data_IF_748599813097
#
_entry.id   IF_748599813097
#
_cell.length_a   1.000
_cell.length_b   1.000
_cell.length_c   1.000
_cell.angle_alpha   90.00
_cell.angle_beta   90.00
_cell.angle_gamma   90.00
#
_symmetry.space_group_name_H-M   'P 1'
#
loop_
_entity.id
_entity.type
_entity.pdbx_description
1 polymer ?
#
# COMPACT_ATOMS: atom_id res chain seq x y z
N UNK A 1 -39.36 18.72 8.94
CA UNK A 1 -38.36 18.27 9.53
C UNK A 1 -37.17 18.54 9.52
N UNK A 2 -36.51 19.51 10.00
CA UNK A 2 -35.26 20.40 9.91
C UNK A 2 -34.13 19.32 10.20
N UNK A 3 -33.60 19.25 8.54
CA UNK A 3 -32.46 18.49 8.55
C UNK A 3 -31.50 19.65 9.27
N UNK A 4 -30.55 19.86 10.55
CA UNK A 4 -29.99 20.50 10.48
C UNK A 4 -28.00 20.42 9.95
N UNK A 5 -28.18 20.59 8.43
CA UNK A 5 -26.79 20.61 8.40
C UNK A 5 -26.14 21.81 8.58
N UNK A 6 -25.62 21.73 9.90
CA UNK A 6 -24.56 23.05 10.66
C UNK A 6 -23.03 22.28 10.32
N UNK A 7 -22.42 21.25 9.55
CA UNK A 7 -21.49 21.29 8.93
C UNK A 7 -20.93 22.26 8.50
N UNK A 8 -19.40 22.47 9.05
CA UNK A 8 -18.60 23.31 8.70
C UNK A 8 -18.06 23.03 6.86
N UNK A 9 -18.24 24.21 6.25
CA UNK A 9 -17.77 23.63 4.37
C UNK A 9 -16.46 23.46 4.23
N UNK A 10 -16.29 22.33 3.32
CA UNK A 10 -14.98 21.83 2.92
C UNK A 10 -15.03 22.01 1.16
N UNK A 11 -13.59 22.59 0.92
CA UNK A 11 -13.09 22.22 -0.51
C UNK A 11 -11.95 21.53 -1.12
N UNK A 12 -12.27 20.53 -1.90
CA UNK A 12 -11.20 20.03 -2.56
C UNK A 12 -10.79 20.69 -3.45
N UNK A 13 -9.20 21.14 -3.85
CA UNK A 13 -8.93 22.01 -5.08
C UNK A 13 -8.22 20.69 -5.81
N UNK A 14 -8.73 20.57 -6.85
CA UNK A 14 -7.41 19.41 -7.87
C UNK A 14 -6.49 20.54 -8.93
N UNK A 15 -5.31 19.82 -8.88
CA UNK A 15 -3.95 20.28 -10.10
C UNK A 15 -4.38 20.81 -10.85
N UNK A 16 -5.44 20.19 -11.65
CA UNK A 16 -6.02 20.87 -12.93
C UNK A 16 -6.80 21.97 -12.98
N UNK A 17 -6.84 22.67 -11.61
CA UNK A 17 -7.54 23.78 -11.32
C UNK A 17 -9.45 23.41 -11.16
N UNK A 18 -10.07 22.23 -10.85
CA UNK A 18 -10.70 21.36 -10.78
C UNK A 18 -11.52 21.88 -9.46
N UNK A 19 -12.47 22.17 -8.74
CA UNK A 19 -12.77 22.73 -7.77
C UNK A 19 -14.41 21.61 -7.18
N UNK A 20 -14.41 20.75 -5.76
CA UNK A 20 -15.35 20.50 -5.22
C UNK A 20 -15.60 20.53 -4.31
N UNK A 21 -17.08 21.09 -3.44
CA UNK A 21 -17.35 21.55 -2.26
C UNK A 21 -18.34 20.64 -1.46
N UNK A 22 -17.91 20.55 -0.01
CA UNK A 22 -18.80 19.50 0.33
C UNK A 22 -18.65 19.76 2.24
N UNK A 23 -19.38 19.01 2.85
CA UNK A 23 -19.01 18.94 4.22
C UNK A 23 -17.61 18.44 4.66
N UNK A 24 -17.07 19.59 5.60
CA UNK A 24 -16.17 19.31 7.05
C UNK A 24 -16.10 17.70 7.46
N UNK A 25 -15.38 16.67 7.11
CA UNK A 25 -15.33 15.83 8.31
C UNK A 25 -13.96 15.55 8.63
N UNK A 26 -13.65 14.75 9.91
CA UNK A 26 -12.35 14.33 10.58
C UNK A 26 -11.72 15.95 11.38
N UNK A 27 -10.58 15.59 10.64
CA UNK A 27 -9.46 17.08 11.00
C UNK A 27 -10.23 18.71 10.62
N UNK A 28 -9.95 19.43 11.11
CA UNK A 28 -10.13 21.20 10.85
C UNK A 28 -8.87 21.51 10.20
N UNK A 29 -8.60 21.52 8.65
CA UNK A 29 -7.19 22.12 8.64
C UNK A 29 -6.96 21.85 7.08
N UNK A 30 -5.58 21.79 6.54
CA UNK A 30 -5.33 21.54 5.58
C UNK A 30 -4.23 20.75 5.30
N UNK A 31 -4.81 19.67 4.21
CA UNK A 31 -3.60 19.04 3.56
C UNK A 31 -3.88 18.31 1.91
N UNK A 32 -2.50 18.69 1.93
CA UNK A 32 -2.57 17.95 -0.20
C UNK A 32 -1.90 16.50 -0.01
N UNK A 33 -1.89 16.13 -1.15
CA UNK A 33 -1.56 14.71 -1.98
C UNK A 33 -1.96 13.92 -2.83
N UNK A 34 -1.15 13.43 -3.19
CA UNK A 34 -1.81 12.75 -4.89
C UNK A 34 -3.21 11.89 -4.43
N UNK A 35 -3.95 12.49 -5.20
CA UNK A 35 -5.49 11.83 -5.22
C UNK A 35 -5.65 10.61 -5.95
N UNK A 36 -5.95 9.74 -4.64
CA UNK A 36 -6.25 8.36 -5.73
C UNK A 36 -7.92 7.86 -5.23
N UNK A 37 -8.16 6.73 -5.78
CA UNK A 37 -9.47 6.34 -5.84
C UNK A 37 -8.99 5.20 -5.44
N UNK A 38 -10.12 4.30 -4.40
CA UNK A 38 -10.41 2.68 -3.98
C UNK A 38 -11.48 2.43 -4.17
N UNK A 39 -11.74 1.31 -4.63
CA UNK A 39 -13.10 0.40 -5.05
C UNK A 39 -13.49 -0.51 -3.81
N UNK A 40 -12.96 -0.71 -3.01
CA UNK A 40 -13.28 -1.60 -2.13
C UNK A 40 -14.82 -1.47 -1.27
N UNK A 41 -15.14 -2.13 -1.05
CA UNK A 41 -17.04 -1.91 -0.49
C UNK A 41 -16.62 -2.02 1.29
N UNK A 42 -15.54 -2.52 1.96
CA UNK A 42 -14.96 -2.60 3.19
C UNK A 42 -13.63 -2.26 3.35
N UNK A 43 -13.46 -2.49 4.47
CA UNK A 43 -11.94 -2.58 5.24
C UNK A 43 -11.22 -0.88 4.94
N UNK A 44 -12.10 0.09 5.38
CA UNK A 44 -11.46 1.30 5.18
C UNK A 44 -10.58 1.45 5.83
N UNK A 45 -10.38 1.60 7.34
CA UNK A 45 -9.79 1.39 8.33
C UNK A 45 -8.54 0.97 7.96
N UNK A 46 -8.33 -0.20 7.42
CA UNK A 46 -7.21 -1.14 7.04
C UNK A 46 -6.49 0.21 5.81
N UNK A 47 -7.49 0.44 4.93
CA UNK A 47 -6.89 1.24 4.02
C UNK A 47 -6.39 2.71 4.50
N UNK A 48 -7.21 3.09 5.72
CA UNK A 48 -6.43 4.54 5.89
C UNK A 48 -5.52 4.45 6.92
N UNK A 49 -5.18 3.30 7.47
CA UNK A 49 -3.57 2.99 8.33
C UNK A 49 -3.02 1.74 7.12
N UNK A 50 -2.80 1.87 5.95
CA UNK A 50 -2.07 1.02 5.17
C UNK A 50 -1.00 1.79 4.95
N UNK A 51 0.39 2.10 5.36
CA UNK A 51 1.68 2.77 5.22
C UNK A 51 2.08 2.68 3.78
N UNK A 52 1.52 2.24 3.01
CA UNK A 52 1.53 2.36 1.39
C UNK A 52 0.69 3.14 0.49
N UNK A 53 -0.35 4.09 1.35
CA UNK A 53 -1.39 5.25 1.26
C UNK A 53 -0.57 6.08 1.50
N UNK A 54 0.72 5.87 2.36
CA UNK A 54 1.19 7.58 2.92
C UNK A 54 1.34 8.58 2.05
N UNK A 55 0.73 10.00 2.75
CA UNK A 55 0.69 11.26 1.52
C UNK A 55 -0.09 11.20 0.51
N UNK A 56 -0.95 10.34 0.45
CA UNK A 56 -2.34 9.97 -0.68
C UNK A 56 -3.66 11.07 0.08
N UNK A 57 -4.05 11.60 -0.93
CA UNK A 57 -5.95 11.78 -0.27
C UNK A 57 -6.64 10.66 -0.75
N UNK A 58 -7.24 10.11 -0.29
CA UNK A 58 -7.88 8.87 -0.97
C UNK A 58 -9.84 8.76 -1.15
N UNK A 59 -9.71 8.79 -2.36
CA UNK A 59 -11.59 8.61 -2.74
C UNK A 59 -12.16 7.32 -2.45
N UNK A 60 -13.12 7.17 -1.15
CA UNK A 60 -13.58 6.09 -1.10
C UNK A 60 -14.96 5.93 -2.00
N UNK A 61 -15.32 5.06 -3.15
CA UNK A 61 -15.98 4.85 -3.82
C UNK A 61 -17.33 4.13 -3.21
N UNK A 62 -17.09 3.50 -2.16
CA UNK A 62 -18.63 2.75 -1.76
C UNK A 62 -19.66 4.13 -0.96
N UNK A 63 -20.64 3.62 -1.10
CA UNK A 63 -21.93 4.39 -0.75
C UNK A 63 -21.72 5.09 0.97
N UNK A 64 -21.56 4.44 1.62
CA UNK A 64 -21.23 5.12 3.41
C UNK A 64 -20.32 4.72 4.00
N UNK A 65 -19.21 5.28 4.46
CA UNK A 65 -18.12 5.47 5.04
C UNK A 65 -17.89 6.32 6.52
N UNK A 66 -17.69 5.29 7.71
CA UNK A 66 -18.50 5.66 9.07
C UNK A 66 -19.05 4.67 9.60
N UNK A 67 -19.80 3.99 9.09
CA UNK A 67 -21.29 3.49 9.41
C UNK A 67 -20.65 2.37 10.56
N UNK A 68 -19.82 1.70 10.31
CA UNK A 68 -19.64 0.81 11.27
C UNK A 68 -18.16 1.24 12.50
N UNK A 69 -18.06 2.29 12.43
CA UNK A 69 -16.77 3.15 13.61
C UNK A 69 -15.51 2.04 13.23
N UNK A 70 -14.55 2.12 14.07
CA UNK A 70 -13.23 1.69 14.49
C UNK A 70 -13.07 0.38 15.41
N UNK A 71 -12.06 -0.06 14.70
CA UNK A 71 -11.65 -1.50 16.14
C UNK A 71 -10.32 -1.17 15.76
N UNK A 72 -9.33 -1.75 16.71
CA UNK A 72 -7.83 -1.93 17.04
C UNK A 72 -7.57 -2.92 16.15
N UNK A 73 -8.10 -3.66 16.30
CA UNK A 73 -7.50 -5.08 15.56
C UNK A 73 -7.29 -5.05 13.87
N UNK A 74 -7.98 -3.90 13.60
CA UNK A 74 -7.87 -3.92 11.80
C UNK A 74 -7.02 -2.52 11.66
N UNK A 75 -6.30 -1.84 12.38
CA UNK A 75 -5.06 -1.22 11.91
C UNK A 75 -4.05 -2.24 11.52
N UNK A 76 -3.64 -1.70 10.55
CA UNK A 76 -2.43 -2.20 9.37
C UNK A 76 -1.17 -1.38 9.96
N UNK A 77 -1.15 -0.46 10.77
CA UNK A 77 0.04 0.14 10.94
C UNK A 77 -0.02 1.18 12.15
N UNK A 78 0.63 1.69 13.35
CA UNK A 78 0.31 2.18 14.46
C UNK A 78 -0.19 3.65 14.40
N UNK A 79 -0.37 4.41 13.11
CA UNK A 79 -0.79 5.45 12.34
C UNK A 79 -1.91 5.16 11.18
N UNK A 80 -2.39 6.34 11.17
CA UNK A 80 -3.53 7.03 9.87
C UNK A 80 -2.34 7.10 9.07
N UNK A 81 -2.15 6.85 8.03
CA UNK A 81 -1.05 7.11 6.61
C UNK A 81 -1.92 8.07 5.83
N UNK A 82 -3.05 7.96 5.33
CA UNK A 82 -3.61 9.34 4.48
C UNK A 82 -3.67 10.51 4.77
N UNK A 83 -3.48 11.40 3.93
CA UNK A 83 -3.52 12.47 4.02
C UNK A 83 -4.94 13.16 3.85
N UNK A 84 -5.28 12.69 3.81
CA UNK A 84 -6.91 12.85 3.49
C UNK A 84 -7.71 12.09 3.41
N UNK A 85 -9.05 12.45 3.35
CA UNK A 85 -10.25 11.72 2.88
C UNK A 85 -11.50 12.28 2.12
N UNK A 86 -12.08 12.21 1.00
CA UNK A 86 -12.94 12.04 0.38
C UNK A 86 -14.37 11.16 0.24
N UNK A 87 -15.20 11.41 0.01
CA UNK A 87 -16.70 10.18 0.54
C UNK A 87 -17.75 10.87 0.03
N UNK A 88 -18.52 10.28 -0.49
CA UNK A 88 -20.10 10.34 -1.14
C UNK A 88 -21.20 11.01 0.22
N UNK A 89 -21.31 9.57 1.02
CA UNK A 89 -21.77 9.85 2.61
C UNK A 89 -21.03 9.17 3.73
N UNK A 90 -21.02 10.06 4.74
CA UNK A 90 -20.01 10.19 5.61
C UNK A 90 -21.28 9.96 6.71
N UNK A 91 -21.02 8.44 8.17
CA UNK A 91 -21.57 8.64 9.16
C UNK A 91 -21.48 8.60 10.16
N UNK A 92 -21.53 9.82 11.86
CA UNK A 92 -21.32 10.06 12.13
C UNK A 92 -21.38 8.70 13.51
N UNK A 93 -22.66 8.19 13.32
CA UNK A 93 -23.05 6.88 14.19
C UNK A 93 -22.79 5.52 13.40
N UNK A 94 -22.05 4.72 14.41
CA UNK A 94 -21.66 3.78 14.08
C UNK A 94 -22.43 2.64 14.80
N UNK A 95 -23.04 1.20 14.39
CA UNK A 95 -23.46 0.21 15.01
C UNK A 95 -22.92 -0.97 15.29
N UNK A 96 -21.82 -1.24 14.79
CA UNK A 96 -20.59 -2.48 15.05
C UNK A 96 -20.40 -2.79 16.58
N UNK A 97 -20.97 -4.06 17.18
CA UNK A 97 -20.78 -4.13 18.69
C UNK A 97 -19.29 -4.54 18.85
N UNK A 98 -18.10 -4.51 18.02
CA UNK A 98 -16.82 -4.53 18.74
C UNK A 98 -16.48 -3.26 18.12
N UNK A 99 -17.05 -2.27 17.85
CA UNK A 99 -16.11 -0.95 17.42
C UNK A 99 -15.96 -0.15 19.36
N UNK A 100 -14.68 0.48 18.96
CA UNK A 100 -14.85 1.18 20.05
C UNK A 100 -14.79 2.99 20.15
N UNK A 101 -14.77 2.94 18.54
CA UNK A 101 -15.16 4.80 18.24
C UNK A 101 -15.47 4.98 17.11
N UNK A 102 -15.76 6.56 16.45
CA UNK A 102 -16.22 6.47 15.27
C UNK A 102 -15.21 7.33 14.19
N UNK A 103 -15.39 6.80 13.08
CA UNK A 103 -14.60 7.11 12.39
C UNK A 103 -14.15 8.75 12.24
N UNK A 104 -15.09 9.49 12.61
CA UNK A 104 -14.72 11.13 12.73
C UNK A 104 -13.98 11.48 13.65
N UNK A 105 -14.00 11.03 14.99
CA UNK A 105 -12.51 11.37 16.11
C UNK A 105 -11.33 10.81 15.83
N UNK A 106 -11.25 9.54 14.98
CA UNK A 106 -10.33 8.60 14.94
C UNK A 106 -9.38 9.85 13.44
N UNK A 107 -10.10 9.69 12.35
CA UNK A 107 -9.26 10.97 11.59
C UNK A 107 -9.32 12.56 11.95
N UNK A 108 -10.14 13.14 13.24
CA UNK A 108 -9.57 14.34 13.99
C UNK A 108 -8.34 13.72 14.70
N UNK A 109 -8.00 12.90 15.55
CA UNK A 109 -7.20 12.74 16.51
C UNK A 109 -6.06 12.42 15.21
N UNK A 110 -6.11 11.99 14.39
CA UNK A 110 -4.84 11.34 13.34
C UNK A 110 -4.27 12.64 12.59
N UNK A 111 -5.04 14.10 12.83
CA UNK A 111 -4.90 15.33 11.99
C UNK A 111 -5.32 14.98 10.39
N UNK A 112 -6.04 14.50 10.13
CA UNK A 112 -6.52 13.74 8.71
C UNK A 112 -7.81 14.44 8.61
N UNK A 113 -7.61 15.36 7.30
CA UNK A 113 -8.90 16.45 6.44
C UNK A 113 -9.89 15.47 5.72
N UNK A 114 -11.07 15.96 5.81
CA UNK A 114 -11.74 15.30 4.68
C UNK A 114 -13.17 16.15 4.19
N UNK A 115 -13.69 15.54 3.01
CA UNK A 115 -14.80 16.18 2.68
C UNK A 115 -15.96 15.12 2.37
N UNK A 116 -16.85 15.11 2.59
CA UNK A 116 -18.42 14.59 2.42
C UNK A 116 -19.48 14.90 1.48
N UNK A 117 -20.55 14.18 0.83
CA UNK A 117 -21.02 14.82 0.17
C UNK A 117 -20.84 15.20 -1.43
N UNK A 118 -19.47 14.41 -1.49
CA UNK A 118 -19.08 15.13 -3.17
C UNK A 118 -19.25 13.71 -4.19
N UNK A 119 -19.99 13.79 -5.11
CA UNK A 119 -19.98 12.92 -6.47
C UNK A 119 -18.70 12.30 -6.89
N UNK A 120 -18.31 11.19 -5.64
CA UNK A 120 -17.09 10.25 -5.92
C UNK A 120 -17.36 9.53 -7.07
N UNK A 121 -18.51 9.58 -7.78
CA UNK A 121 -18.48 8.64 -9.56
C UNK A 121 -17.90 9.53 -10.60
N UNK A 122 -18.17 11.19 -10.17
CA UNK A 122 -17.70 12.20 -11.17
C UNK A 122 -16.04 12.17 -10.49
N UNK A 123 -15.93 12.36 -9.82
CA UNK A 123 -14.67 12.59 -9.32
C UNK A 123 -13.59 11.61 -10.10
N UNK A 124 -14.11 10.16 -10.07
CA UNK A 124 -13.23 9.43 -10.02
C UNK A 124 -12.98 9.09 -11.46
N UNK A 125 -14.40 9.41 -12.52
CA UNK A 125 -14.32 9.77 -13.94
C UNK A 125 -13.16 10.19 -14.11
N UNK A 126 -13.08 11.51 -13.91
CA UNK A 126 -12.62 12.75 -13.99
C UNK A 126 -10.79 12.26 -13.72
N UNK A 127 -10.74 11.41 -12.83
CA UNK A 127 -9.46 11.47 -12.55
C UNK A 127 -8.69 9.70 -13.49
N UNK A 128 -10.17 8.82 -13.78
CA UNK A 128 -9.53 7.77 -14.64
C UNK A 128 -9.14 8.44 -16.08
N UNK A 129 -10.08 9.89 -16.88
CA UNK A 129 -9.72 10.32 -17.93
C UNK A 129 -8.45 11.10 -17.67
N UNK A 130 -8.32 11.95 -16.79
CA UNK A 130 -6.99 12.70 -16.83
C UNK A 130 -5.62 11.76 -16.30
N UNK A 131 -5.82 11.17 -15.50
CA UNK A 131 -4.66 10.08 -14.51
C UNK A 131 -4.47 10.86 -13.38
N UNK A 132 -4.10 10.15 -11.76
CA UNK A 132 -3.73 10.78 -10.69
C UNK A 132 -2.58 11.79 -10.80
N UNK A 133 -3.33 12.85 -10.05
CA UNK A 133 -2.72 14.40 -9.77
C UNK A 133 -2.92 14.32 -8.36
N UNK A 134 -1.98 15.72 -8.30
CA UNK A 134 -1.92 16.45 -6.76
C UNK A 134 -3.17 17.05 -6.41
N UNK A 135 -3.78 17.26 -5.05
CA UNK A 135 -5.14 17.64 -4.36
C UNK A 135 -4.85 18.09 -3.06
N UNK A 136 -5.79 19.29 -3.12
CA UNK A 136 -5.73 19.79 -1.33
C UNK A 136 -7.01 19.75 -0.97
N UNK A 137 -7.28 19.43 0.66
CA UNK A 137 -8.99 19.61 0.77
C UNK A 137 -8.14 20.81 1.92
N UNK A 138 -8.98 21.28 1.77
CA UNK A 138 -9.68 22.67 3.26
C UNK A 138 -10.55 22.39 3.72
N UNK A 139 -10.95 21.44 4.95
CA UNK A 139 -12.02 21.10 6.00
C UNK A 139 -12.32 21.92 6.95
N UNK A 140 -13.24 22.65 6.85
CA UNK A 140 -13.46 23.81 8.13
C UNK A 140 -12.99 24.57 8.85
N UNK A 141 -12.26 24.80 7.56
CA UNK A 141 -11.74 25.88 6.79
C UNK A 141 -11.33 27.14 6.40
N UNK A 142 -11.50 27.92 5.93
CA UNK A 142 -11.96 29.23 4.64
C UNK A 142 -10.80 29.75 4.36
N UNK A 143 -10.29 29.60 3.25
CA UNK A 143 -8.81 29.82 2.19
C UNK A 143 -9.56 30.49 0.99
N UNK A 144 -9.05 31.79 0.58
CA UNK A 144 -8.78 32.10 -0.68
C UNK A 144 -8.52 31.55 -1.51
N UNK A 145 -9.12 31.50 -2.55
CA UNK A 145 -8.44 30.37 -3.88
C UNK A 145 -6.55 30.44 -4.67
N UNK A 146 -6.45 31.61 -3.89
CA UNK A 146 -4.79 31.77 -4.49
C UNK A 146 -3.96 31.13 -3.48
N UNK A 147 -4.61 31.34 -2.01
CA UNK A 147 -3.88 30.30 -0.60
C UNK A 147 -4.17 28.78 -1.08
N UNK A 148 -5.46 28.44 -1.11
CA UNK A 148 -4.96 27.26 -2.05
C UNK A 148 -4.24 26.61 -2.83
N UNK A 149 -4.30 27.04 -4.44
CA UNK A 149 -3.37 26.78 -5.35
C UNK A 149 -2.40 27.26 -4.59
N UNK A 150 -1.62 27.91 -3.83
CA UNK A 150 -0.14 27.51 -3.28
C UNK A 150 0.30 26.86 -2.59
N UNK A 151 -0.59 25.74 -1.64
CA UNK A 151 -0.47 24.97 -1.10
C UNK A 151 -0.71 24.22 -1.96
N UNK A 152 -1.23 23.68 -2.81
CA UNK A 152 -1.34 23.18 -4.27
C UNK A 152 0.08 22.78 -5.04
N UNK A 153 0.49 23.77 -5.39
CA UNK A 153 1.96 24.23 -5.82
C UNK A 153 3.20 24.08 -4.96
N UNK A 154 3.33 23.32 -3.76
CA UNK A 154 3.69 23.17 -2.94
C UNK A 154 4.10 21.57 -2.48
N UNK A 155 2.68 20.90 -3.32
CA UNK A 155 2.89 19.38 -2.97
C UNK A 155 3.74 19.30 -4.57
N UNK A 156 4.84 17.77 -3.69
CA UNK A 156 5.42 17.10 -5.09
C UNK A 156 5.12 16.17 -5.96
N UNK A 157 5.18 16.15 -6.95
CA UNK A 157 4.97 14.65 -7.63
C UNK A 157 5.51 13.62 -7.04
N UNK A 158 4.51 12.44 -6.99
CA UNK A 158 4.76 11.35 -6.68
C UNK A 158 5.78 10.73 -6.79
N UNK A 159 6.17 10.47 -8.41
CA UNK A 159 7.50 10.39 -9.25
C UNK A 159 8.45 10.98 -8.56
N UNK A 160 9.82 10.23 -8.28
CA UNK A 160 10.94 10.34 -7.63
C UNK A 160 10.93 10.77 -6.10
N UNK A 161 9.70 10.42 -5.32
CA UNK A 161 9.69 10.27 -3.97
C UNK A 161 10.18 9.02 -3.14
N UNK A 162 11.10 9.25 -2.54
CA UNK A 162 11.46 8.02 -1.71
C UNK A 162 10.94 8.50 -0.22
N UNK A 163 9.73 7.67 0.04
CA UNK A 163 8.98 7.77 1.29
C UNK A 163 8.74 6.69 1.89
N UNK A 164 9.19 5.19 1.86
CA UNK A 164 9.41 4.65 2.92
C UNK A 164 10.48 4.68 4.47
N UNK A 165 11.10 5.55 3.69
CA UNK A 165 12.15 5.86 5.03
C UNK A 165 10.78 6.89 6.30
N UNK A 166 9.52 7.43 5.89
CA UNK A 166 8.75 8.31 6.76
C UNK A 166 7.95 7.61 7.20
N UNK A 167 7.75 5.97 6.54
CA UNK A 167 7.10 4.91 7.59
C UNK A 167 7.07 3.70 8.08
N UNK A 168 8.95 3.59 7.93
CA UNK A 168 9.43 2.38 8.20
C UNK A 168 9.96 2.51 9.24
N UNK A 169 9.50 1.15 10.42
CA UNK A 169 10.32 1.25 11.69
C UNK A 169 11.29 1.94 11.89
N UNK A 170 11.53 2.56 13.17
CA UNK A 170 12.45 3.47 13.48
C UNK A 170 13.76 2.52 13.98
N UNK A 171 13.69 1.19 14.74
CA UNK A 171 14.46 0.35 15.39
C UNK A 171 14.08 -0.76 15.33
N UNK A 172 14.47 -1.72 15.28
CA UNK A 172 14.76 -3.43 15.02
C UNK A 172 13.72 -3.87 15.91
N UNK A 173 12.55 -4.75 15.99
CA UNK A 173 11.71 -5.36 16.33
C UNK A 173 11.63 -6.54 15.99
N UNK A 174 10.84 -7.61 17.15
CA UNK A 174 10.79 -9.11 16.75
C UNK A 174 9.44 -9.47 16.63
N UNK A 175 8.78 -10.47 16.12
CA UNK A 175 7.62 -10.74 15.94
C UNK A 175 7.26 -12.06 15.41
N UNK A 176 6.44 -12.68 16.26
CA UNK A 176 5.90 -14.29 16.16
C UNK A 176 6.32 -14.85 17.62
N UNK A 177 6.78 -15.89 17.47
CA UNK A 177 7.43 -16.99 18.49
C UNK A 177 8.97 -17.18 18.33
N UNK A 178 10.08 -17.50 19.15
CA UNK A 178 11.34 -16.85 18.65
C UNK A 178 11.46 -18.76 18.81
N UNK A 179 10.86 -18.88 18.74
CA UNK A 179 11.03 -20.59 18.97
C UNK A 179 10.16 -21.38 17.37
N UNK A 180 9.90 -20.12 16.83
CA UNK A 180 9.71 -21.13 14.96
C UNK A 180 10.69 -21.45 14.79
N UNK A 181 10.40 -22.54 13.52
CA UNK A 181 11.39 -23.40 12.57
C UNK A 181 12.23 -22.59 11.75
N UNK A 182 11.66 -21.47 11.28
CA UNK A 182 12.21 -20.30 9.91
C UNK A 182 12.66 -18.92 10.88
N UNK A 183 13.93 -18.49 10.48
CA UNK A 183 13.65 -17.01 10.56
C UNK A 183 13.74 -16.33 9.69
N UNK A 184 13.22 -15.14 9.94
CA UNK A 184 12.46 -14.32 8.27
C UNK A 184 13.01 -13.04 8.67
N UNK A 185 14.25 -12.33 8.27
CA UNK A 185 14.96 -10.62 7.80
C UNK A 185 13.70 -10.27 6.72
N UNK A 186 12.77 -9.34 7.84
CA UNK A 186 11.79 -8.54 6.87
C UNK A 186 12.35 -7.07 6.27
N UNK A 187 12.41 -6.52 6.18
CA UNK A 187 12.59 -5.04 5.16
C UNK A 187 11.76 -4.15 5.47
N UNK A 188 11.58 -3.31 6.13
CA UNK A 188 10.22 -2.71 6.42
C UNK A 188 10.28 -1.49 5.65
N UNK A 189 10.17 -1.35 4.79
CA UNK A 189 9.68 -0.38 3.75
C UNK A 189 8.21 0.59 3.87
N UNK A 190 7.52 0.08 4.59
CA UNK A 190 6.22 0.52 5.16
C UNK A 190 5.01 -0.46 5.39
N UNK A 191 5.67 -1.77 5.66
CA UNK A 191 4.86 -3.41 6.11
C UNK A 191 3.60 -2.94 6.37
N UNK A 192 2.63 -4.14 6.18
CA UNK A 192 1.36 -4.06 6.64
C UNK A 192 1.17 -4.99 7.91
N UNK A 193 0.60 -4.94 8.90
CA UNK A 193 0.76 -5.78 10.14
C UNK A 193 0.17 -6.79 9.73
N UNK A 194 -0.53 -7.34 8.75
CA UNK A 194 -1.09 -8.36 8.63
C UNK A 194 -0.43 -9.15 7.91
N UNK A 195 0.54 -8.67 6.75
CA UNK A 195 2.03 -8.96 6.53
C UNK A 195 2.63 -9.94 7.58
N UNK A 196 3.18 -9.82 8.83
CA UNK A 196 3.59 -9.99 9.75
C UNK A 196 3.09 -11.28 10.01
N UNK A 197 1.49 -11.29 10.38
CA UNK A 197 0.20 -12.44 10.77
C UNK A 197 0.22 -13.55 9.84
N UNK A 198 0.48 -12.98 8.29
CA UNK A 198 0.34 -14.52 7.52
C UNK A 198 2.21 -15.12 8.07
N UNK A 199 2.90 -14.58 7.74
CA UNK A 199 4.23 -14.98 7.93
C UNK A 199 4.47 -16.08 9.14
N UNK A 200 3.67 -15.37 10.19
CA UNK A 200 3.43 -15.95 11.54
C UNK A 200 2.78 -16.73 11.69
N UNK A 201 1.29 -17.38 10.34
CA UNK A 201 0.75 -18.14 10.93
C UNK A 201 1.42 -19.44 9.94
N UNK A 202 2.55 -19.27 9.17
CA UNK A 202 3.51 -19.89 8.31
C UNK A 202 4.83 -20.70 9.67
N UNK A 203 4.36 -20.23 10.73
CA UNK A 203 5.89 -20.65 11.83
C UNK A 203 6.89 -20.27 11.35
N UNK A 204 6.97 -18.93 11.09
CA UNK A 204 7.74 -17.83 10.63
C UNK A 204 8.62 -16.96 12.24
N UNK A 205 9.48 -17.12 12.36
CA UNK A 205 9.80 -15.84 13.57
C UNK A 205 10.80 -14.42 12.66
N UNK A 206 10.08 -13.86 12.81
CA UNK A 206 10.69 -12.44 11.70
C UNK A 206 11.33 -11.24 12.80
N UNK A 207 12.51 -11.00 11.97
CA UNK A 207 13.26 -9.52 13.01
C UNK A 207 12.60 -8.92 11.91
N UNK A 208 12.45 -7.38 11.92
CA UNK A 208 11.94 -6.85 11.65
C UNK A 208 13.10 -5.40 11.05
N UNK A 209 13.87 -5.15 10.14
CA UNK A 209 14.70 -4.25 10.57
C UNK A 209 13.90 -2.95 9.19
N UNK A 210 14.65 -1.53 10.00
CA UNK A 210 14.45 -0.08 9.31
C UNK A 210 14.65 -0.50 7.96
N UNK A 211 14.66 0.37 6.94
CA UNK A 211 14.67 0.16 5.66
C UNK A 211 15.80 0.49 4.79
N UNK A 212 16.97 1.37 5.70
CA UNK A 212 18.23 1.69 5.42
C UNK A 212 19.09 0.92 6.50
N UNK A 213 18.82 -0.11 6.56
CA UNK A 213 19.97 -1.10 7.36
C UNK A 213 20.72 -1.88 6.51
N UNK A 214 21.76 -1.92 6.51
CA UNK A 214 22.92 -2.68 6.01
C UNK A 214 22.97 -4.04 5.90
N UNK A 215 22.84 -4.52 4.45
CA UNK A 215 22.98 -6.08 4.40
C UNK A 215 23.80 -6.91 5.13
N UNK A 216 25.26 -6.28 5.63
CA UNK A 216 25.65 -7.39 6.81
C UNK A 216 24.65 -6.91 8.28
N UNK A 217 24.40 -5.86 8.39
CA UNK A 217 23.83 -6.10 9.95
C UNK A 217 22.13 -6.92 9.91
N UNK A 218 21.74 -7.10 8.52
CA UNK A 218 20.79 -7.78 8.88
C UNK A 218 21.17 -9.18 8.79
N UNK A 219 22.46 -9.71 8.05
CA UNK A 219 22.81 -11.13 8.16
C UNK A 219 23.21 -11.37 9.09
N UNK A 220 23.75 -10.87 10.35
CA UNK A 220 24.27 -10.74 11.73
C UNK A 220 23.07 -11.70 12.45
N UNK A 221 21.63 -11.54 12.11
CA UNK A 221 20.77 -12.70 12.63
C UNK A 221 20.57 -13.75 11.71
N UNK A 222 21.51 -14.51 11.00
CA UNK A 222 21.31 -15.68 10.06
C UNK A 222 19.92 -16.12 9.52
N UNK A 223 19.28 -15.30 8.77
CA UNK A 223 18.21 -15.76 8.37
C UNK A 223 18.09 -16.55 7.29
N UNK A 224 17.04 -17.67 7.47
CA UNK A 224 16.68 -18.55 6.50
C UNK A 224 16.08 -18.08 5.27
N UNK A 225 15.24 -16.96 5.81
CA UNK A 225 14.88 -16.48 4.40
C UNK A 225 14.61 -14.50 4.77
N UNK A 226 14.24 -13.84 3.47
CA UNK A 226 14.24 -12.60 3.65
C UNK A 226 13.27 -12.20 2.87
N UNK A 227 12.48 -10.93 3.46
CA UNK A 227 10.97 -10.93 3.26
C UNK A 227 11.33 -8.87 2.75
N UNK A 228 10.74 -8.88 1.28
CA UNK A 228 10.94 -7.32 0.98
C UNK A 228 9.18 -6.58 1.21
N UNK A 229 9.07 -6.23 1.54
CA UNK A 229 7.72 -5.53 2.36
C UNK A 229 6.80 -4.67 0.93
N UNK A 230 5.89 -4.54 0.97
CA UNK A 230 5.20 -3.44 0.83
C UNK A 230 5.77 -1.98 1.63
N UNK A 231 4.73 -0.98 0.30
CA UNK A 231 5.58 0.53 0.99
C UNK A 231 4.98 1.95 0.03
N UNK A 232 5.40 3.20 0.82
CA UNK A 232 4.74 4.15 -0.39
C UNK A 232 5.81 4.25 -1.25
N UNK A 233 6.16 5.25 -2.08
CA UNK A 233 6.33 5.88 -2.94
C UNK A 233 7.24 5.73 -4.32
N UNK A 234 7.88 5.67 -5.02
CA UNK A 234 8.32 5.52 -5.99
C UNK A 234 9.70 4.92 -6.15
N UNK A 235 10.22 3.49 -6.46
CA UNK A 235 10.99 2.44 -6.12
C UNK A 235 12.04 2.92 -7.14
N UNK A 236 12.14 3.86 -7.92
CA UNK A 236 13.19 4.60 -8.66
C UNK A 236 13.71 5.25 -7.71
N UNK A 237 13.45 5.43 -7.06
CA UNK A 237 14.20 6.39 -5.98
C UNK A 237 14.81 5.91 -4.47
N UNK A 238 15.00 4.16 -4.47
CA UNK A 238 15.23 3.56 -3.94
C UNK A 238 16.88 2.77 -3.89
N UNK A 239 17.88 3.90 -4.10
CA UNK A 239 18.75 2.87 -5.03
C UNK A 239 19.58 1.49 -3.23
N UNK A 240 19.45 2.80 -2.32
CA UNK A 240 19.73 1.78 -1.01
C UNK A 240 19.45 0.50 -0.87
N UNK A 241 17.99 0.41 -1.60
CA UNK A 241 17.06 -1.01 -1.21
C UNK A 241 17.59 -1.63 -2.39
N UNK A 242 17.47 -0.97 -3.35
CA UNK A 242 17.77 -2.08 -4.63
C UNK A 242 19.19 -2.85 -4.92
N UNK A 243 20.53 -1.42 -3.97
CA UNK A 243 21.74 -2.65 -3.90
C UNK A 243 21.47 -3.60 -2.32
N UNK A 244 21.10 -3.30 -1.36
CA UNK A 244 20.27 -4.57 -0.39
C UNK A 244 20.06 -5.62 -1.24
N UNK A 245 18.67 -5.72 -2.20
CA UNK A 245 18.92 -6.77 -2.83
C UNK A 245 19.59 -7.60 -3.82
N UNK A 246 20.47 -6.63 -4.14
CA UNK A 246 21.31 -7.28 -4.92
C UNK A 246 22.32 -8.27 -4.08
N UNK A 247 22.63 -7.48 -3.10
CA UNK A 247 23.46 -8.45 -2.34
C UNK A 247 23.09 -9.64 -2.04
N UNK A 248 21.68 -9.82 -1.04
CA UNK A 248 21.01 -10.59 -0.92
C UNK A 248 20.53 -11.43 -1.86
N UNK A 249 20.62 -11.47 -3.25
CA UNK A 249 20.57 -12.53 -4.57
C UNK A 249 21.65 -12.91 -4.45
N UNK A 250 22.99 -12.54 -4.76
CA UNK A 250 24.26 -13.36 -4.04
C UNK A 250 24.49 -13.91 -3.17
N UNK A 251 23.72 -14.41 -2.61
CA UNK A 251 24.08 -15.60 -1.56
C UNK A 251 22.55 -16.67 -1.55
N UNK A 252 22.68 -17.41 -1.38
CA UNK A 252 21.45 -18.59 -1.29
C UNK A 252 20.42 -19.09 -0.56
N UNK A 253 19.79 -17.33 -0.03
CA UNK A 253 19.00 -17.40 0.57
C UNK A 253 17.78 -16.94 -0.06
N UNK A 254 16.42 -17.87 -0.07
CA UNK A 254 14.93 -17.38 -0.07
C UNK A 254 14.50 -15.72 -0.27
N UNK A 255 13.89 -15.38 -1.14
CA UNK A 255 13.77 -14.07 -1.15
C UNK A 255 12.60 -13.97 -1.59
N UNK A 256 11.22 -13.05 -0.94
CA UNK A 256 10.05 -13.39 -1.13
C UNK A 256 9.61 -11.62 -1.06
N UNK A 257 9.03 -10.66 -2.24
CA UNK A 257 8.33 -9.64 -2.36
C UNK A 257 7.32 -9.31 -2.52
N UNK A 258 6.45 -7.91 -1.70
CA UNK A 258 5.05 -8.38 -1.97
C UNK A 258 5.15 -6.55 -2.32
N UNK A 259 4.49 -6.28 -3.88
CA UNK A 259 3.93 -5.10 -3.93
C UNK A 259 5.46 -4.02 -3.82
N UNK A 260 5.48 -2.94 -3.18
CA UNK A 260 6.47 -2.49 -3.50
C UNK A 260 8.21 -3.41 -3.55
N UNK A 261 8.53 -4.29 -2.41
CA UNK A 261 9.69 -5.20 -2.40
C UNK A 261 9.26 -6.34 -3.98
N UNK A 262 7.99 -6.15 -4.71
CA UNK A 262 8.18 -6.81 -6.02
C UNK A 262 9.13 -5.82 -7.27
N UNK A 263 8.32 -4.71 -6.65
CA UNK A 263 9.25 -3.56 -7.78
C UNK A 263 10.91 -3.23 -7.59
N UNK A 264 11.17 -3.71 -6.17
CA UNK A 264 12.65 -3.99 -5.66
C UNK A 264 13.29 -4.63 -6.36
N UNK A 265 12.58 -6.19 -6.30
CA UNK A 265 13.12 -7.59 -6.82
C UNK A 265 13.63 -7.18 -7.63
N UNK A 266 12.18 -6.44 -9.10
CA UNK A 266 12.18 -6.37 -10.38
C UNK A 266 13.68 -5.41 -10.57
N UNK A 267 13.99 -4.20 -9.89
CA UNK A 267 15.27 -3.36 -10.13
C UNK A 267 16.30 -3.81 -10.05
N UNK A 268 16.32 -4.56 -8.70
CA UNK A 268 17.66 -5.22 -8.43
C UNK A 268 18.08 -6.31 -10.15
N UNK A 269 16.97 -6.95 -10.72
CA UNK A 269 17.48 -7.40 -11.83
C UNK A 269 17.56 -6.30 -12.85
N UNK A 270 17.35 -5.29 -12.88
CA UNK A 270 17.76 -4.38 -14.02
C UNK A 270 16.81 -4.21 -14.98
N UNK A 271 15.17 -4.49 -14.34
CA UNK A 271 14.25 -4.47 -15.31
C UNK A 271 13.81 -2.83 -14.72
N UNK A 272 13.04 -1.71 -15.71
CA UNK A 272 12.75 -0.60 -15.32
C UNK A 272 10.89 -0.67 -14.94
N UNK A 273 10.72 0.42 -14.07
CA UNK A 273 9.39 0.61 -13.81
C UNK A 273 9.05 1.94 -14.12
N UNK A 274 7.28 1.86 -13.55
CA UNK A 274 6.88 2.91 -14.41
C UNK A 274 5.67 3.76 -13.72
N UNK A 275 5.41 5.05 -13.56
CA UNK A 275 4.46 5.72 -13.22
C UNK A 275 2.75 5.58 -14.33
N UNK A 276 2.07 4.30 -13.31
CA UNK A 276 0.54 4.17 -13.88
C UNK A 276 0.09 5.40 -14.05
N UNK A 277 -1.12 5.56 -15.07
CA UNK A 277 -1.68 6.16 -15.41
C UNK A 277 -2.76 7.01 -13.95
N UNK A 278 -3.47 5.77 -13.33
CA UNK A 278 -4.43 5.66 -12.19
C UNK A 278 -3.85 5.36 -11.05
N UNK A 279 -3.02 4.10 -11.35
CA UNK A 279 -2.84 2.49 -10.40
C UNK A 279 -3.87 1.89 -10.03
N UNK A 280 -3.44 0.85 -9.45
CA UNK A 280 -4.46 -0.38 -9.49
C UNK A 280 -4.84 -0.14 -7.96
N UNK A 281 -6.18 0.08 -7.34
CA UNK A 281 -6.11 -0.03 -5.74
C UNK A 281 -8.12 -0.17 -5.68
N UNK A 282 -8.32 -1.44 -5.04
CA UNK A 282 -9.46 -2.05 -5.07
C UNK A 282 -9.18 -3.44 -4.15
N UNK A 283 -10.01 -4.01 -4.52
CA UNK A 283 -10.53 -5.91 -3.83
C UNK A 283 -10.69 -7.16 -4.56
N UNK A 284 -11.03 -6.51 -5.70
CA UNK A 284 -11.44 -7.41 -6.83
C UNK A 284 -10.79 -7.13 -8.11
N UNK A 285 -9.60 -7.23 -8.37
CA UNK A 285 -8.58 -7.39 -9.60
C UNK A 285 -8.51 -8.31 -10.20
N UNK A 286 -8.74 -9.28 -11.25
CA UNK A 286 -8.18 -10.59 -11.69
C UNK A 286 -6.83 -10.56 -11.95
N UNK A 287 -6.48 -11.41 -11.36
CA UNK A 287 -5.16 -12.38 -11.64
C UNK A 287 -4.62 -13.30 -12.20
N UNK A 288 -4.06 -13.38 -13.31
CA UNK A 288 -3.88 -15.02 -13.86
C UNK A 288 -2.28 -15.15 -13.18
N UNK A 289 -2.31 -16.50 -12.58
CA UNK A 289 -1.39 -17.26 -12.57
C UNK A 289 -0.43 -17.96 -13.46
N UNK A 290 0.32 -17.61 -14.52
CA UNK A 290 1.05 -18.14 -15.50
C UNK A 290 1.13 -19.48 -15.37
N UNK A 291 2.32 -19.85 -14.76
CA UNK A 291 2.54 -21.21 -13.93
C UNK A 291 1.66 -22.57 -13.54
N UNK A 292 0.45 -21.66 -13.06
CA UNK A 292 -0.31 -22.95 -12.91
C UNK A 292 -1.76 -23.01 -13.58
N UNK A 293 -1.72 -21.66 -14.76
CA UNK A 293 -3.09 -21.35 -14.91
C UNK A 293 -3.97 -20.83 -15.00
N UNK A 294 -4.19 -20.62 -13.16
CA UNK A 294 -5.56 -20.04 -11.79
C UNK A 294 -5.63 -19.06 -12.29
N UNK A 295 -6.55 -18.14 -12.45
CA UNK A 295 -7.42 -16.74 -11.96
C UNK A 295 -7.46 -16.52 -10.35
N UNK A 296 -7.18 -15.56 -9.86
CA UNK A 296 -7.08 -15.38 -8.79
C UNK A 296 -8.05 -14.35 -8.51
N UNK A 297 -7.98 -14.07 -7.59
CA UNK A 297 -9.14 -12.42 -7.29
C UNK A 297 -8.24 -11.77 -6.25
N UNK A 298 -7.79 -10.32 -6.38
CA UNK A 298 -6.64 -10.13 -5.93
C UNK A 298 -6.64 -8.33 -4.93
N UNK A 299 -6.33 -8.07 -4.01
CA UNK A 299 -6.20 -7.05 -3.55
C UNK A 299 -5.21 -6.16 -4.11
N UNK A 300 -5.70 -4.49 -4.54
CA UNK A 300 -4.74 -4.16 -4.81
C UNK A 300 -4.49 -2.73 -4.78
N UNK A 301 -3.04 -2.15 -4.30
CA UNK A 301 -2.83 -1.24 -4.28
C UNK A 301 -1.39 -0.43 -4.45
N UNK A 302 -1.22 -0.03 -5.75
CA UNK A 302 -0.07 0.36 -6.31
C UNK A 302 -0.09 1.60 -7.22
N UNK A 303 0.60 2.74 -7.89
CA UNK A 303 0.59 3.52 -8.74
C UNK A 303 1.47 3.72 -9.27
N UNK A 304 3.06 2.32 -9.10
CA UNK A 304 3.75 2.21 -10.42
C UNK A 304 3.87 0.42 -10.70
N UNK A 305 4.03 0.33 -11.72
CA UNK A 305 4.42 -1.57 -12.15
C UNK A 305 5.68 -1.63 -12.91
N UNK A 306 6.10 -2.79 -12.80
CA UNK A 306 7.55 -3.10 -13.29
C UNK A 306 6.59 -3.01 -14.75
N UNK A 307 8.05 -2.46 -16.00
CA UNK A 307 7.83 -3.20 -17.27
C UNK A 307 8.12 -4.00 -18.05
N UNK A 308 6.99 -4.38 -18.49
CA UNK A 308 6.59 -5.49 -19.13
C UNK A 308 7.96 -6.46 -20.37
N UNK A 309 8.21 -5.08 -20.99
CA UNK A 309 9.43 -5.07 -22.15
C UNK A 309 10.21 -5.92 -21.58
N UNK A 310 10.69 -4.89 -20.75
CA UNK A 310 12.11 -5.63 -20.02
C UNK A 310 12.15 -6.98 -19.63
N UNK A 311 10.91 -7.84 -19.81
CA UNK A 311 10.66 -9.25 -19.23
C UNK A 311 11.06 -9.74 -20.47
N UNK A 312 10.85 -9.11 -21.53
CA UNK A 312 11.12 -9.80 -23.00
C UNK A 312 12.53 -10.57 -23.18
N UNK A 313 12.74 -12.02 -23.38
CA UNK A 313 13.57 -12.75 -23.21
C UNK A 313 15.02 -12.49 -22.22
N UNK A 314 14.14 -12.14 -21.04
CA UNK A 314 14.99 -11.60 -19.86
C UNK A 314 15.49 -13.34 -19.38
N UNK A 315 17.19 -13.24 -19.50
CA UNK A 315 17.63 -14.85 -18.71
C UNK A 315 17.34 -14.72 -17.59
N UNK A 316 17.32 -14.08 -16.46
CA UNK A 316 17.38 -14.20 -14.84
C UNK A 316 15.92 -14.53 -14.61
N UNK A 317 15.16 -13.62 -15.06
CA UNK A 317 13.50 -13.67 -14.45
C UNK A 317 12.67 -14.00 -15.47
N UNK A 318 11.60 -14.91 -14.84
CA UNK A 318 10.18 -15.07 -15.40
C UNK A 318 9.38 -14.52 -15.10
N UNK A 319 8.10 -14.01 -15.91
CA UNK A 319 6.93 -13.26 -15.94
C UNK A 319 6.17 -14.64 -15.30
N UNK A 320 5.50 -14.33 -13.92
CA UNK A 320 4.77 -15.91 -13.33
C UNK A 320 3.04 -15.07 -13.30
N UNK A 321 2.98 -13.91 -13.11
CA UNK A 321 1.40 -13.18 -12.60
C UNK A 321 1.22 -12.41 -13.66
N UNK A 322 0.16 -12.27 -14.38
CA UNK A 322 -0.24 -10.96 -15.42
C UNK A 322 -1.92 -10.26 -14.79
N UNK A 323 -2.24 -9.08 -14.63
CA UNK A 323 -3.55 -8.70 -14.76
C UNK A 323 -4.10 -8.93 -15.96
N UNK A 324 -5.44 -9.37 -15.57
CA UNK A 324 -6.70 -9.70 -16.61
C UNK A 324 -7.02 -8.29 -17.33
N UNK A 325 -7.00 -7.37 -16.54
CA UNK A 325 -8.16 -6.06 -17.32
C UNK A 325 -7.00 -4.98 -18.01
N UNK A 326 -5.22 -5.30 -17.49
CA UNK A 326 -4.51 -4.07 -18.32
C UNK A 326 -3.12 -4.91 -19.04
N UNK A 327 -3.13 -6.37 -18.37
CA UNK A 327 -1.78 -7.57 -18.58
C UNK A 327 -0.39 -6.77 -18.12
N UNK A 328 -0.62 -5.63 -16.92
CA UNK A 328 0.01 -5.11 -16.10
C UNK A 328 0.68 -6.30 -15.26
N UNK A 329 2.19 -6.55 -15.24
CA UNK A 329 2.93 -7.60 -14.31
C UNK A 329 2.46 -7.48 -13.35
N UNK A 330 2.12 -9.63 -12.76
CA UNK A 330 1.99 -9.00 -11.34
C UNK A 330 2.82 -9.84 -10.76
N UNK A 331 3.76 -10.22 -11.19
CA UNK A 331 4.30 -10.90 -10.66
C UNK A 331 5.28 -11.45 -11.18
N UNK A 332 6.77 -11.86 -10.61
CA UNK A 332 7.94 -12.76 -11.43
C UNK A 332 8.60 -13.58 -10.51
N UNK A 333 9.61 -14.33 -11.02
CA UNK A 333 10.59 -15.28 -10.08
C UNK A 333 11.93 -15.22 -10.77
N UNK A 334 12.63 -15.49 -10.00
CA UNK A 334 14.50 -15.50 -10.75
C UNK A 334 14.55 -16.69 -11.31
N UNK A 335 15.23 -17.63 -12.28
CA UNK A 335 15.60 -18.79 -12.70
C UNK A 335 16.43 -19.74 -11.73
N UNK A 336 17.73 -18.26 -11.53
CA UNK A 336 18.84 -19.11 -11.27
C UNK A 336 19.23 -19.00 -9.67
N UNK A 337 17.95 -18.13 -8.55
CA UNK A 337 17.57 -18.10 -7.32
C UNK A 337 16.47 -18.31 -6.89
N UNK A 338 16.60 -18.46 -5.16
CA UNK A 338 15.24 -18.70 -4.82
C UNK A 338 14.42 -17.01 -4.44
N UNK A 339 14.16 -16.59 -5.36
CA UNK A 339 13.77 -15.31 -5.51
C UNK A 339 12.05 -15.24 -6.26
N UNK A 340 11.18 -14.75 -5.30
CA UNK A 340 10.14 -14.21 -6.33
C UNK A 340 9.34 -13.21 -5.72
N UNK A 341 8.06 -12.84 -6.26
CA UNK A 341 7.71 -11.66 -6.09
C UNK A 341 6.15 -11.28 -6.56
N UNK A 342 5.49 -10.95 -5.83
CA UNK A 342 4.17 -10.35 -6.33
C UNK A 342 3.72 -9.17 -5.90
N UNK A 343 2.95 -8.15 -7.28
CA UNK A 343 2.93 -6.94 -7.18
C UNK A 343 1.68 -6.59 -6.37
N UNK A 344 0.60 -7.39 -6.40
CA UNK A 344 -0.49 -7.77 -4.95
C UNK A 344 -0.32 -7.71 -4.00
N UNK A 345 -1.91 -7.73 -3.10
CA UNK A 345 -1.28 -8.08 -1.53
C UNK A 345 -2.34 -9.60 -1.14
N UNK A 346 -1.16 -10.44 -1.24
CA UNK A 346 -1.74 -11.95 -0.98
C UNK A 346 -2.49 -11.88 0.42
N UNK A 347 -1.90 -11.37 1.40
CA UNK A 347 -2.64 -10.87 2.78
C UNK A 347 -3.32 -10.47 2.86
N UNK A 348 -4.15 -9.75 1.69
CA UNK A 348 -5.47 -9.02 2.02
C UNK A 348 -5.61 -8.03 3.13
N UNK A 349 -6.55 -7.88 3.72
CA UNK A 349 -6.73 -6.77 4.70
C UNK A 349 -6.66 -5.55 4.26
N UNK A 350 -8.03 -5.21 3.60
CA UNK A 350 -8.90 -5.90 3.07
C UNK A 350 -8.81 -6.48 1.97
N UNK A 351 -9.37 -7.50 1.73
CA UNK A 351 -9.76 -8.43 0.54
C UNK A 351 -10.16 -9.66 0.23
N UNK A 352 -10.05 -10.55 -0.28
CA UNK A 352 -10.22 -12.08 -0.60
C UNK A 352 -8.61 -12.68 -0.18
N UNK A 353 -9.19 -14.34 0.07
CA UNK A 353 -7.33 -15.05 0.55
C UNK A 353 -7.12 -15.77 -0.55
N UNK A 354 -7.19 -15.73 -1.68
CA UNK A 354 -7.17 -16.63 -3.01
C UNK A 354 -5.95 -17.15 -2.57
N UNK A 355 -4.61 -15.68 -2.44
CA UNK A 355 -3.22 -16.30 -2.95
C UNK A 355 -2.53 -16.02 -1.64
N UNK A 356 -3.11 -16.82 -0.47
CA UNK A 356 -2.44 -17.04 0.51
C UNK A 356 -1.61 -17.95 0.74
N UNK A 357 -1.61 -19.22 -0.08
CA UNK A 357 -0.54 -19.86 -0.11
C UNK A 357 1.11 -19.40 -0.99
N UNK A 358 0.76 -18.26 -1.26
CA UNK A 358 2.72 -17.67 -1.58
C UNK A 358 2.96 -17.55 -0.08
N UNK A 359 2.62 -17.63 0.96
CA UNK A 359 3.33 -17.81 2.33
C UNK A 359 3.79 -18.70 2.65
N UNK A 360 3.05 -20.22 2.65
CA UNK A 360 3.31 -21.11 2.15
C UNK A 360 4.55 -21.77 1.44
N UNK A 361 4.84 -21.08 0.38
CA UNK A 361 5.48 -21.24 -0.98
C UNK A 361 6.96 -20.52 -0.64
N UNK A 362 6.62 -19.53 0.45
CA UNK A 362 8.20 -18.86 1.19
C UNK A 362 8.57 -20.16 1.88
N UNK A 363 8.07 -20.31 2.95
CA UNK A 363 8.36 -21.49 3.65
C UNK A 363 9.36 -22.60 2.92
N UNK A 364 8.50 -23.36 2.22
CA UNK A 364 8.79 -24.65 1.44
C UNK A 364 10.04 -24.19 0.72
N UNK A 365 10.65 -22.79 0.13
CA UNK A 365 11.84 -22.63 -0.64
C UNK A 365 12.78 -22.67 0.82
N UNK A 366 12.47 -21.92 1.92
CA UNK A 366 13.29 -22.30 3.07
C UNK A 366 13.90 -23.49 3.44
N UNK A 367 12.79 -24.52 3.69
CA UNK A 367 12.96 -25.53 3.91
C UNK A 367 13.91 -26.93 2.77
N UNK A 368 13.26 -26.62 1.19
CA UNK A 368 14.43 -27.03 0.66
C UNK A 368 16.27 -26.21 0.22
N UNK A 369 15.94 -25.50 0.51
CA UNK A 369 17.13 -24.83 1.07
C UNK A 369 18.15 -25.14 2.25
N UNK A 370 17.77 -25.50 3.33
CA UNK A 370 18.10 -26.32 4.41
C UNK A 370 18.28 -27.73 4.26
N UNK A 371 17.33 -28.23 3.67
CA UNK A 371 17.81 -29.94 3.32
C UNK A 371 19.36 -30.48 2.61
N UNK A 372 19.13 -28.92 1.42
CA UNK A 372 20.86 -29.26 0.91
C UNK A 372 21.92 -28.66 1.20
N UNK A 373 21.64 -27.76 2.53
CA UNK A 373 22.79 -27.62 3.45
C UNK A 373 23.26 -28.64 4.56
#
# INVERSE_FOLDING_TARGET
MQHPNNRSTATLLLEDGTVFYGAAIGFKGIKGGELCFNTGMTGYQEIYTDPSYYGQIIINTTAHIGNYGVHYAENESDRVQISGLVCGSFSEIFSRKNAYGALQDFLAEAKVPGIAGIDTRSLVRHIRAKGSMNAVIASGVELSADALRQHLNDIPPMEHLELSSKVSTSSVYDFGLESAPYKVAVMDYGIKKNILNCLQRENMFCKVFPATTSFEDVMQFAPDGIFLSNGPGDPASMEYAVKFVKQALSINVPIFGICLGHQLLARAFGLGTYKMKNGHRGLNHPVKNLVTGLCEVTSQNHGFAVKADDLKGHSDVQLTHINLNDNTVEGIQAIHHSAFSVQYHPEASPGPHDSFELFAAFRQRMENVAALS
#
